data_IF_301682007949
#
_entry.id   IF_301682007949
#
_cell.length_a   1.000
_cell.length_b   1.000
_cell.length_c   1.000
_cell.angle_alpha   90.00
_cell.angle_beta   90.00
_cell.angle_gamma   90.00
#
_symmetry.space_group_name_H-M   'P 1'
#
loop_
_entity.id
_entity.type
_entity.pdbx_description
1 polymer ?
#
# COMPACT_ATOMS: atom_id res chain seq x y z
N UNK A 1 -30.67 41.43 -14.94
CA UNK A 1 -30.19 40.32 -14.69
C UNK A 1 -28.59 40.49 -14.59
N UNK A 2 -27.44 41.61 -14.91
CA UNK A 2 -26.36 42.15 -14.25
C UNK A 2 -26.33 42.13 -12.91
N UNK A 3 -27.49 42.95 -12.12
CA UNK A 3 -27.39 42.99 -10.79
C UNK A 3 -27.73 42.00 -9.79
N UNK A 4 -28.45 40.76 -10.38
CA UNK A 4 -28.55 39.42 -9.50
C UNK A 4 -27.56 38.59 -9.74
N UNK A 5 -26.69 38.81 -11.11
CA UNK A 5 -25.29 38.34 -11.17
C UNK A 5 -24.23 38.50 -9.78
N UNK A 6 -24.75 40.10 -10.27
CA UNK A 6 -23.37 40.47 -9.32
C UNK A 6 -23.75 40.38 -7.55
N UNK A 7 -24.70 40.28 -7.78
CA UNK A 7 -25.59 39.87 -6.01
C UNK A 7 -25.19 38.24 -6.06
N UNK A 8 -25.39 37.41 -6.47
CA UNK A 8 -25.31 36.10 -6.59
C UNK A 8 -23.60 35.42 -6.23
N UNK A 9 -22.83 36.27 -7.23
CA UNK A 9 -21.04 36.11 -7.44
C UNK A 9 -20.61 36.53 -5.74
N UNK A 10 -21.22 37.81 -5.11
CA UNK A 10 -20.44 38.43 -4.03
C UNK A 10 -21.40 37.34 -2.97
N UNK A 11 -22.32 37.09 -2.93
CA UNK A 11 -22.94 35.90 -1.63
C UNK A 11 -22.08 34.82 -1.78
N UNK A 12 -22.10 33.90 -3.09
CA UNK A 12 -20.96 32.56 -3.26
C UNK A 12 -19.53 33.42 -2.51
N UNK A 13 -18.85 34.05 -2.62
CA UNK A 13 -17.49 34.39 -2.56
C UNK A 13 -17.48 34.90 -0.81
N UNK A 14 -18.58 35.59 -0.24
CA UNK A 14 -18.48 35.36 0.77
C UNK A 14 -19.06 34.30 2.03
N UNK A 15 -19.65 33.48 1.10
CA UNK A 15 -20.10 31.94 2.24
C UNK A 15 -18.94 30.95 2.29
N UNK A 16 -18.02 30.92 1.38
CA UNK A 16 -16.39 30.11 0.32
C UNK A 16 -15.66 30.89 1.38
N UNK A 17 -15.80 32.42 1.30
CA UNK A 17 -14.34 32.23 2.76
C UNK A 17 -14.78 32.01 3.95
N UNK A 18 -16.12 32.64 4.48
CA UNK A 18 -16.68 31.98 5.71
C UNK A 18 -16.74 30.63 5.94
N UNK A 19 -17.04 29.56 5.00
CA UNK A 19 -16.39 28.09 5.13
C UNK A 19 -14.85 27.48 5.33
N UNK A 20 -13.94 28.37 4.83
CA UNK A 20 -12.42 28.01 4.74
C UNK A 20 -11.81 28.88 5.88
N UNK A 21 -12.56 29.65 6.22
CA UNK A 21 -11.76 30.28 7.51
C UNK A 21 -12.54 29.84 8.67
N UNK A 22 -13.60 28.96 8.70
CA UNK A 22 -14.00 28.14 9.75
C UNK A 22 -13.17 26.82 10.40
N UNK A 23 -12.75 26.74 8.86
CA UNK A 23 -11.90 25.10 8.84
C UNK A 23 -10.46 25.57 9.05
N UNK A 24 -10.07 26.42 9.38
CA UNK A 24 -8.74 26.84 9.91
C UNK A 24 -7.84 27.33 10.77
N UNK A 25 -9.55 27.41 12.06
CA UNK A 25 -9.37 27.90 12.81
C UNK A 25 -9.03 26.69 14.42
N UNK A 26 -9.47 25.52 13.94
CA UNK A 26 -8.85 24.65 14.64
C UNK A 26 -7.22 24.62 14.90
N UNK A 27 -6.80 24.32 15.84
CA UNK A 27 -5.33 24.17 15.86
C UNK A 27 -5.35 22.63 16.09
N UNK A 28 -4.42 22.16 15.23
CA UNK A 28 -4.40 20.29 15.23
C UNK A 28 -3.84 20.26 16.51
N UNK A 29 -4.91 19.35 17.06
CA UNK A 29 -4.15 18.31 18.58
C UNK A 29 -3.06 18.07 18.25
N UNK A 30 -2.65 18.76 19.71
CA UNK A 30 -1.24 18.01 20.18
C UNK A 30 -1.33 16.85 20.64
N UNK A 31 -0.62 15.95 19.48
CA UNK A 31 -0.85 14.53 19.96
C UNK A 31 0.39 14.18 20.67
N UNK A 32 -0.09 12.40 21.76
CA UNK A 32 1.04 12.82 22.18
C UNK A 32 2.19 11.54 21.71
N UNK A 33 3.42 12.12 22.24
CA UNK A 33 4.65 10.79 21.43
C UNK A 33 4.35 9.90 20.75
N UNK A 34 4.36 9.08 19.85
CA UNK A 34 4.11 7.87 19.59
C UNK A 34 5.29 7.02 20.42
N UNK A 35 4.93 5.87 21.02
CA UNK A 35 5.80 4.66 21.65
C UNK A 35 6.71 4.12 20.40
N UNK A 36 7.80 4.42 19.87
CA UNK A 36 8.65 3.44 19.25
C UNK A 36 8.66 2.35 19.10
N UNK A 37 8.62 1.89 20.35
CA UNK A 37 8.34 0.13 20.51
C UNK A 37 7.35 -0.41 20.32
N UNK A 38 6.31 0.47 21.01
CA UNK A 38 4.85 -0.12 20.75
C UNK A 38 4.82 -0.22 19.46
N UNK A 39 4.70 0.93 18.30
CA UNK A 39 4.62 1.01 16.89
C UNK A 39 5.04 0.33 15.99
N UNK A 40 6.30 -0.36 16.63
CA UNK A 40 7.42 -1.23 15.91
C UNK A 40 6.76 -2.56 16.33
N UNK A 41 6.18 -2.74 17.13
CA UNK A 41 5.79 -4.09 17.40
C UNK A 41 4.18 -4.48 16.97
N UNK A 42 3.91 -3.45 16.61
CA UNK A 42 2.00 -3.21 16.08
C UNK A 42 2.14 -3.73 14.72
N UNK A 43 2.62 -2.71 14.19
CA UNK A 43 3.07 -2.71 12.81
C UNK A 43 3.78 -3.63 12.32
N UNK A 44 4.57 -4.46 12.98
CA UNK A 44 5.13 -5.85 12.82
C UNK A 44 4.08 -7.03 12.75
N UNK A 45 3.08 -7.01 13.76
CA UNK A 45 1.79 -7.83 13.74
C UNK A 45 0.77 -7.94 12.48
N UNK A 46 0.80 -6.60 12.18
CA UNK A 46 -0.13 -6.05 11.25
C UNK A 46 0.22 -6.48 10.29
N UNK A 47 1.82 -6.88 9.82
CA UNK A 47 2.39 -6.78 8.43
C UNK A 47 2.23 -7.95 8.39
N UNK A 48 2.20 -9.56 9.60
CA UNK A 48 2.94 -10.35 9.53
C UNK A 48 1.24 -11.25 8.95
N UNK A 49 0.27 -10.51 10.40
CA UNK A 49 -1.53 -10.97 9.91
C UNK A 49 -1.97 -10.42 8.17
N UNK A 50 -1.65 -9.59 8.05
CA UNK A 50 -1.51 -9.29 6.22
C UNK A 50 -0.92 -10.55 5.72
N UNK A 51 0.06 -10.90 5.46
CA UNK A 51 0.77 -11.75 4.74
C UNK A 51 -0.18 -12.99 4.86
N UNK A 52 0.25 -13.36 6.29
CA UNK A 52 -0.50 -14.68 6.32
C UNK A 52 -2.37 -14.73 5.76
N UNK A 53 -3.18 -13.44 6.21
CA UNK A 53 -4.56 -13.68 5.19
C UNK A 53 -4.33 -13.20 4.21
N UNK A 54 -3.42 -13.25 3.64
CA UNK A 54 -3.79 -12.63 1.89
C UNK A 54 -2.63 -13.65 0.76
N UNK A 55 -1.83 -14.66 1.55
CA UNK A 55 -0.89 -15.76 0.92
C UNK A 55 -1.88 -16.85 1.12
N UNK A 56 -3.05 -16.70 0.89
CA UNK A 56 -4.34 -18.08 0.91
C UNK A 56 -4.40 -18.74 -0.56
N UNK A 57 -4.69 -20.07 -0.50
CA UNK A 57 -4.87 -20.48 -2.02
C UNK A 57 -6.13 -20.01 -2.39
N UNK A 58 -6.30 -19.53 -3.60
CA UNK A 58 -6.90 -18.85 -4.75
C UNK A 58 -7.31 -17.66 -3.67
N UNK A 59 -6.70 -16.87 -3.27
CA UNK A 59 -6.23 -15.26 -2.96
C UNK A 59 -6.33 -13.96 -4.47
N UNK A 60 -5.82 -14.84 -5.31
CA UNK A 60 -5.47 -13.82 -6.28
C UNK A 60 -4.79 -12.89 -6.28
N UNK A 61 -4.00 -12.71 -7.41
CA UNK A 61 -3.17 -11.64 -8.01
C UNK A 61 -2.81 -10.28 -6.99
N UNK A 62 -3.58 -9.28 -7.37
CA UNK A 62 -3.77 -8.23 -6.30
C UNK A 62 -3.93 -8.34 -5.10
N UNK A 63 -4.11 -9.04 -4.23
CA UNK A 63 -3.78 -9.53 -2.89
C UNK A 63 -2.30 -9.44 -2.76
N UNK A 64 -1.45 -10.03 -3.54
CA UNK A 64 -0.07 -10.36 -3.49
C UNK A 64 0.83 -8.99 -3.43
N UNK A 65 0.44 -8.16 -3.67
CA UNK A 65 1.25 -6.81 -4.40
C UNK A 65 1.13 -5.47 -2.90
N UNK A 66 2.21 -5.64 -2.48
CA UNK A 66 2.65 -4.54 -1.24
C UNK A 66 2.80 -5.64 -0.38
N UNK A 67 2.50 -6.50 0.31
CA UNK A 67 2.76 -7.84 1.21
C UNK A 67 3.71 -7.50 1.47
N UNK A 68 5.41 -7.55 0.18
CA UNK A 68 6.75 -7.31 1.01
C UNK A 68 7.37 -6.28 0.77
N UNK A 69 8.27 -5.90 1.94
CA UNK A 69 9.02 -4.70 1.29
C UNK A 69 9.98 -5.60 0.17
N UNK A 70 10.86 -5.05 -1.19
CA UNK A 70 11.39 -5.89 -1.90
C UNK A 70 12.92 -4.72 -1.54
N UNK A 71 14.30 -5.26 -1.19
CA UNK A 71 15.49 -5.25 -0.91
C UNK A 71 15.42 -4.56 -2.22
N UNK A 72 16.54 -3.68 -2.50
CA UNK A 72 17.67 -3.27 -4.21
C UNK A 72 18.51 -5.22 -4.43
N UNK A 73 18.28 -5.24 -5.44
CA UNK A 73 19.07 -6.27 -5.64
C UNK A 73 17.74 -7.67 -6.22
N UNK A 74 17.91 -8.98 -6.28
CA UNK A 74 17.40 -9.90 -6.63
C UNK A 74 16.89 -10.66 -5.42
N UNK A 75 15.41 -10.82 -5.25
CA UNK A 75 14.88 -11.43 -4.46
C UNK A 75 13.82 -13.01 -5.25
N UNK A 76 14.04 -13.92 -4.23
CA UNK A 76 13.69 -15.33 -5.26
C UNK A 76 12.52 -15.34 -4.60
N UNK A 77 11.02 -15.88 -5.09
CA UNK A 77 10.02 -16.20 -4.73
C UNK A 77 9.16 -17.32 -5.24
N UNK A 78 8.43 -18.36 -4.35
CA UNK A 78 7.78 -19.60 -4.83
C UNK A 78 6.97 -20.20 -3.32
N UNK A 79 6.46 -21.56 -3.38
CA UNK A 79 6.46 -21.96 -2.16
C UNK A 79 7.56 -22.90 -1.61
N UNK A 80 8.60 -22.48 -1.66
CA UNK A 80 9.58 -23.39 -0.44
C UNK A 80 9.63 -22.50 0.39
N UNK A 81 9.61 -22.70 1.60
CA UNK A 81 9.47 -22.40 2.89
C UNK A 81 11.21 -21.18 2.95
N UNK A 82 12.31 -21.88 2.51
CA UNK A 82 13.39 -21.06 2.77
C UNK A 82 13.41 -19.70 1.92
N UNK A 83 12.60 -19.69 1.23
CA UNK A 83 12.84 -18.19 0.27
C UNK A 83 11.87 -17.21 0.98
N UNK A 84 12.33 -15.63 0.73
CA UNK A 84 12.32 -14.70 1.38
C UNK A 84 11.05 -14.52 1.59
N UNK A 85 10.06 -14.49 0.45
CA UNK A 85 8.74 -14.54 -0.22
C UNK A 85 8.08 -16.22 -0.46
N UNK A 86 7.67 -16.31 -0.04
CA UNK A 86 6.79 -18.08 0.36
C UNK A 86 5.10 -17.27 0.11
N UNK A 87 4.61 -18.07 -0.98
CA UNK A 87 3.36 -18.72 -1.72
C UNK A 87 3.18 -19.88 -1.26
N UNK A 88 1.59 -20.06 -1.22
CA UNK A 88 1.16 -21.17 -1.34
C UNK A 88 1.25 -22.15 -2.28
N UNK A 89 1.97 -23.45 -1.63
CA UNK A 89 1.97 -24.49 -2.58
C UNK A 89 1.21 -24.93 -3.81
N UNK A 90 0.02 -24.99 -3.75
CA UNK A 90 -1.10 -25.39 -4.17
C UNK A 90 -1.12 -24.60 -5.44
N UNK A 91 -0.55 -22.76 -5.65
CA UNK A 91 -0.86 -21.55 -6.11
C UNK A 91 0.35 -21.72 -7.25
N UNK A 92 1.35 -22.42 -6.32
CA UNK A 92 3.15 -21.62 -6.85
C UNK A 92 3.81 -22.93 -7.17
N UNK A 93 5.01 -22.89 -8.05
CA UNK A 93 5.76 -23.94 -7.56
C UNK A 93 6.74 -23.71 -6.54
N UNK A 94 7.55 -24.89 -6.11
CA UNK A 94 9.01 -24.39 -5.61
C UNK A 94 9.96 -22.72 -5.51
N UNK A 95 10.13 -23.00 -7.14
CA UNK A 95 10.56 -21.86 -6.87
C UNK A 95 9.92 -20.98 -8.30
N UNK A 96 9.34 -20.25 -8.44
CA UNK A 96 8.63 -19.52 -9.51
C UNK A 96 9.55 -18.57 -10.18
N UNK A 97 10.41 -17.82 -9.46
CA UNK A 97 10.61 -16.80 -9.94
C UNK A 97 11.72 -15.90 -9.12
N UNK A 98 12.51 -14.72 -9.99
CA UNK A 98 13.30 -13.81 -9.19
C UNK A 98 12.74 -12.54 -9.31
N UNK A 99 12.11 -11.74 -8.51
CA UNK A 99 12.11 -10.28 -8.60
C UNK A 99 13.17 -9.43 -8.68
N UNK A 100 13.54 -8.48 -9.89
CA UNK A 100 15.24 -7.48 -9.35
C UNK A 100 14.26 -6.49 -9.15
N UNK A 101 14.93 -5.22 -8.06
CA UNK A 101 14.44 -4.12 -8.14
C UNK A 101 15.81 -3.36 -8.37
N UNK A 102 15.35 -2.44 -9.22
CA UNK A 102 16.61 -1.49 -9.15
C UNK A 102 15.91 0.02 -9.03
N UNK A 103 16.61 0.58 -7.69
CA UNK A 103 15.75 1.99 -7.64
C UNK A 103 13.97 2.16 -7.17
N UNK A 104 13.40 2.06 -8.54
CA UNK A 104 12.21 2.17 -8.51
C UNK A 104 11.50 0.83 -9.37
N UNK A 105 12.33 0.87 -10.20
CA UNK A 105 11.91 -0.47 -11.37
C UNK A 105 12.00 -1.74 -10.43
N UNK A 106 11.27 -2.33 -10.83
CA UNK A 106 10.97 -3.86 -10.91
C UNK A 106 10.58 -4.48 -12.19
N UNK A 107 11.78 -5.44 -12.41
CA UNK A 107 11.23 -6.92 -13.16
C UNK A 107 10.82 -8.12 -12.72
N UNK A 108 10.34 -8.91 -13.18
CA UNK A 108 10.27 -10.67 -13.01
C UNK A 108 11.34 -11.30 -14.16
N UNK A 109 12.10 -12.12 -13.59
CA UNK A 109 12.45 -13.17 -13.95
C UNK A 109 11.55 -14.43 -13.62
N UNK A 110 11.00 -14.81 -14.65
CA UNK A 110 10.53 -16.18 -14.34
C UNK A 110 11.25 -17.14 -14.64
N UNK A 111 11.25 -18.04 -13.85
CA UNK A 111 11.69 -20.05 -14.11
C UNK A 111 10.95 -20.45 -15.09
N UNK A 112 12.30 -20.92 -16.18
CA UNK A 112 11.76 -21.58 -17.38
C UNK A 112 10.64 -22.74 -16.75
N UNK A 113 9.39 -22.72 -17.54
CA UNK A 113 8.15 -23.04 -17.16
C UNK A 113 7.52 -23.56 -16.20
N UNK A 114 7.65 -22.11 -15.47
CA UNK A 114 6.66 -21.65 -14.51
C UNK A 114 5.47 -20.71 -15.11
N UNK A 115 4.56 -20.73 -14.72
CA UNK A 115 3.36 -19.91 -15.33
C UNK A 115 3.10 -18.81 -13.98
N UNK A 116 3.12 -17.43 -14.67
CA UNK A 116 3.13 -16.43 -13.52
C UNK A 116 1.86 -15.71 -14.45
N UNK A 117 0.62 -15.71 -13.61
CA UNK A 117 -0.36 -14.78 -14.03
C UNK A 117 -0.82 -13.95 -13.72
N UNK A 118 -1.00 -12.80 -13.92
CA UNK A 118 -1.46 -11.80 -13.19
C UNK A 118 -3.13 -11.51 -13.15
#
# INVERSE_FOLDING_TARGET
>A
MELYRKIWYSLTFTISALVVSACSQEEWPVLEPVDTEEFAAEHSEWRQNRREGLVRPFSGVVLWMGLWNLDQGATPFGSDPELPITLPEVDSPPLAGILHRSGQDITIEPVPNSRISF
#
